data_IF_323773100688
#
_entry.id   IF_323773100688
#
_cell.length_a   1.000
_cell.length_b   1.000
_cell.length_c   1.000
_cell.angle_alpha   90.00
_cell.angle_beta   90.00
_cell.angle_gamma   90.00
#
_symmetry.space_group_name_H-M   'P 1'
#
loop_
_entity.id
_entity.type
_entity.pdbx_description
1 polymer ?
#
# COMPACT_ATOMS: atom_id res chain seq x y z
N UNK A 1 -8.85 26.49 6.92
CA UNK A 1 -9.74 25.16 6.91
C UNK A 1 -9.17 24.67 8.26
N UNK A 2 -10.12 24.19 9.15
CA UNK A 2 -9.75 23.04 10.27
C UNK A 2 -10.35 21.72 9.90
N UNK A 3 -9.39 20.62 9.70
CA UNK A 3 -9.33 19.52 9.45
C UNK A 3 -8.98 18.20 10.13
N UNK A 4 -10.50 17.17 10.58
CA UNK A 4 -10.03 16.30 11.72
C UNK A 4 -9.38 15.32 10.61
N UNK A 5 -8.45 14.66 10.72
CA UNK A 5 -7.38 13.49 10.13
C UNK A 5 -7.65 12.63 10.71
N UNK A 6 -8.89 11.17 10.63
CA UNK A 6 -9.14 10.36 11.56
C UNK A 6 -8.44 8.81 10.97
N UNK A 7 -7.46 8.21 11.74
CA UNK A 7 -6.74 6.98 11.10
C UNK A 7 -7.02 5.86 12.10
N UNK A 8 -7.09 4.64 11.37
CA UNK A 8 -7.00 3.66 12.44
C UNK A 8 -5.75 3.81 13.40
N UNK A 9 -4.39 3.67 12.82
CA UNK A 9 -3.08 3.61 13.74
C UNK A 9 -2.07 4.86 12.67
N UNK A 10 -1.09 4.85 13.28
CA UNK A 10 -0.44 5.58 12.89
C UNK A 10 0.75 5.09 11.54
N UNK A 11 0.61 5.25 10.67
CA UNK A 11 1.46 4.50 9.64
C UNK A 11 2.63 4.78 8.87
N UNK A 12 3.42 4.80 8.14
CA UNK A 12 4.59 5.53 7.65
C UNK A 12 3.70 6.26 6.21
N UNK A 13 2.51 6.11 5.81
CA UNK A 13 1.66 6.52 4.76
C UNK A 13 1.44 7.79 5.60
N UNK A 14 0.21 7.51 7.01
CA UNK A 14 -0.26 8.58 7.43
C UNK A 14 0.97 9.77 8.10
N UNK A 15 2.11 9.22 8.23
CA UNK A 15 2.96 10.17 8.60
C UNK A 15 3.56 10.95 7.38
N UNK A 16 3.73 10.36 6.23
CA UNK A 16 3.70 11.52 4.35
C UNK A 16 2.36 12.09 4.14
N UNK A 17 1.58 11.34 4.69
CA UNK A 17 0.45 12.41 4.49
C UNK A 17 -0.26 13.70 5.68
N UNK A 18 0.23 13.69 6.53
CA UNK A 18 0.43 14.50 7.37
C UNK A 18 1.51 15.71 7.02
N UNK A 19 2.14 14.86 7.09
CA UNK A 19 3.25 15.67 6.24
C UNK A 19 3.80 16.86 5.70
N UNK A 20 2.74 16.22 4.42
CA UNK A 20 2.21 17.05 3.15
C UNK A 20 1.20 18.27 3.66
N UNK A 21 0.02 17.92 4.42
CA UNK A 21 -1.21 18.57 5.10
C UNK A 21 -0.61 19.90 6.03
N UNK A 22 0.95 19.39 6.85
CA UNK A 22 1.42 20.14 7.74
C UNK A 22 1.64 21.59 7.01
N UNK A 23 2.28 21.37 5.67
CA UNK A 23 2.87 22.53 4.86
C UNK A 23 2.03 23.42 3.75
N UNK A 24 0.34 22.83 4.40
CA UNK A 24 -0.64 23.46 3.80
C UNK A 24 -1.40 24.87 4.62
N UNK A 25 -2.02 25.55 4.63
CA UNK A 25 -2.85 26.45 5.19
C UNK A 25 -4.21 25.83 6.00
N UNK A 26 -4.49 24.28 6.03
CA UNK A 26 -5.16 23.84 7.04
C UNK A 26 -4.50 23.91 8.53
N UNK A 27 -5.73 23.76 9.14
CA UNK A 27 -5.49 23.55 10.61
C UNK A 27 -5.84 22.10 10.92
N UNK A 28 -4.81 20.90 11.03
CA UNK A 28 -4.99 19.68 11.05
C UNK A 28 -5.15 19.45 12.61
N UNK A 29 -6.21 18.30 12.68
CA UNK A 29 -6.31 17.65 14.13
C UNK A 29 -6.44 16.27 13.88
N UNK A 30 -4.86 15.57 14.94
CA UNK A 30 -5.08 14.49 14.34
C UNK A 30 -5.73 13.35 15.53
N UNK A 31 -6.38 12.48 15.05
CA UNK A 31 -7.22 11.25 15.75
C UNK A 31 -6.95 9.71 15.17
N UNK A 32 -6.42 9.19 16.52
CA UNK A 32 -5.67 7.78 16.07
C UNK A 32 -6.88 6.89 16.72
N UNK A 33 -7.64 5.90 15.99
CA UNK A 33 -8.41 4.53 17.28
C UNK A 33 -7.81 3.81 17.29
N UNK A 34 -6.91 3.74 17.71
CA UNK A 34 -5.99 1.84 17.98
C UNK A 34 -3.96 2.03 18.45
N UNK A 35 -3.55 1.40 19.51
CA UNK A 35 -2.12 1.54 18.86
C UNK A 35 -2.11 0.07 18.37
N UNK A 36 -1.39 -0.30 17.65
CA UNK A 36 -1.09 -1.58 17.08
C UNK A 36 0.30 -1.69 17.12
N UNK A 37 0.95 -3.20 17.88
CA UNK A 37 2.16 -3.67 17.61
C UNK A 37 3.00 -3.78 16.50
N UNK A 38 2.46 -3.58 15.14
CA UNK A 38 2.88 -4.39 14.49
C UNK A 38 3.04 -3.53 12.75
N UNK A 39 2.94 -2.29 13.07
CA UNK A 39 3.38 -1.69 11.69
C UNK A 39 2.91 -0.03 12.14
N UNK A 40 3.26 0.35 13.22
CA UNK A 40 3.17 2.06 14.17
C UNK A 40 4.78 2.48 13.25
N UNK A 41 4.68 4.00 12.83
CA UNK A 41 5.63 4.57 12.36
C UNK A 41 6.52 5.15 13.64
N UNK A 42 7.47 4.85 13.52
CA UNK A 42 8.63 5.56 15.20
C UNK A 42 8.76 7.09 15.22
N UNK A 43 8.55 7.64 13.73
CA UNK A 43 8.62 9.02 14.04
C UNK A 43 7.47 9.83 14.28
N UNK A 44 7.69 11.00 15.38
CA UNK A 44 7.25 12.04 15.44
C UNK A 44 6.03 12.04 15.09
N UNK A 45 4.74 12.66 15.23
CA UNK A 45 4.14 13.47 14.22
C UNK A 45 4.37 14.68 13.59
N UNK A 46 4.33 15.52 12.77
CA UNK A 46 4.77 16.07 11.97
C UNK A 46 4.43 17.81 12.77
N UNK A 47 5.56 18.50 13.02
CA UNK A 47 5.43 20.15 13.54
C UNK A 47 4.10 20.52 12.80
N UNK A 48 3.50 21.07 13.58
CA UNK A 48 1.68 21.45 13.11
C UNK A 48 0.48 20.80 13.14
N UNK A 49 0.99 19.14 13.27
CA UNK A 49 -0.01 18.68 13.69
C UNK A 49 -0.49 18.68 15.29
N UNK A 50 -1.66 18.84 15.32
CA UNK A 50 -2.42 18.74 16.19
C UNK A 50 -3.19 17.43 17.22
N UNK A 51 -2.68 16.66 17.69
CA UNK A 51 -2.75 15.87 18.60
C UNK A 51 -4.35 15.49 19.70
N UNK A 52 -5.43 14.70 18.81
CA UNK A 52 -6.46 15.25 19.88
C UNK A 52 -6.76 13.93 21.09
N UNK A 53 -6.86 14.21 21.92
CA UNK A 53 -6.85 13.62 23.34
C UNK A 53 -8.35 13.24 23.39
N UNK A 54 -8.18 11.84 23.21
CA UNK A 54 -9.80 11.08 23.55
C UNK A 54 -9.87 9.41 23.89
N UNK A 55 -11.02 9.22 23.82
CA UNK A 55 -11.12 7.87 24.82
C UNK A 55 -10.51 6.27 23.82
N UNK A 56 -10.45 6.69 22.71
CA UNK A 56 -9.19 5.34 21.53
C UNK A 56 -8.11 6.14 21.65
N UNK A 57 -7.48 5.34 20.77
CA UNK A 57 -5.71 5.50 20.32
C UNK A 57 -4.91 4.77 21.14
N UNK A 58 -5.13 4.42 22.43
CA UNK A 58 -4.04 3.54 23.32
C UNK A 58 -4.12 1.81 23.53
N UNK A 59 -5.31 1.36 22.75
CA UNK A 59 -5.67 -0.26 22.75
C UNK A 59 -5.96 -0.55 21.50
N UNK A 60 -6.38 -2.04 20.83
CA UNK A 60 -6.46 -2.54 19.86
C UNK A 60 -8.36 -2.39 19.46
N UNK A 61 -8.64 -1.91 18.60
CA UNK A 61 -10.09 -1.67 18.65
C UNK A 61 -10.55 -2.98 18.69
N UNK A 62 -11.84 -2.40 19.37
CA UNK A 62 -12.88 -4.02 19.47
C UNK A 62 -14.11 -3.41 19.52
N UNK A 63 -15.15 -3.91 18.86
CA UNK A 63 -16.65 -3.59 18.08
C UNK A 63 -17.26 -3.10 19.19
N UNK A 64 -17.23 -3.91 20.53
CA UNK A 64 -18.05 -3.74 21.39
C UNK A 64 -17.66 -2.17 22.11
N UNK A 65 -16.64 -1.47 21.90
CA UNK A 65 -15.85 -0.36 22.38
C UNK A 65 -16.96 0.98 21.45
N UNK A 66 -17.31 0.69 20.37
CA UNK A 66 -17.99 1.33 19.29
C UNK A 66 -18.55 2.44 19.76
N UNK A 67 -20.17 2.01 20.86
CA UNK A 67 -20.96 3.15 21.22
C UNK A 67 -19.93 4.15 21.96
N UNK A 68 -18.87 3.79 23.06
CA UNK A 68 -18.20 4.41 23.69
C UNK A 68 -17.06 5.65 22.46
N UNK A 69 -17.01 4.89 21.80
CA UNK A 69 -16.08 5.67 20.79
C UNK A 69 -16.88 6.68 20.44
N UNK A 70 -17.68 6.45 19.69
CA UNK A 70 -18.87 7.34 18.62
C UNK A 70 -19.53 8.54 19.81
N UNK A 71 -19.71 8.47 21.11
CA UNK A 71 -20.03 8.90 21.74
C UNK A 71 -19.13 10.35 22.24
N UNK A 72 -17.50 9.71 22.27
CA UNK A 72 -16.22 10.60 22.25
C UNK A 72 -16.29 11.54 21.00
N UNK A 73 -16.32 10.98 19.90
CA UNK A 73 -15.95 11.50 18.67
C UNK A 73 -17.06 12.46 18.53
N UNK A 74 -18.11 12.14 19.18
CA UNK A 74 -19.22 13.45 19.14
C UNK A 74 -18.87 14.45 19.98
N UNK A 75 -18.16 14.39 21.22
CA UNK A 75 -17.60 15.30 21.90
C UNK A 75 -16.55 16.04 21.24
N UNK A 76 -15.27 15.13 20.84
CA UNK A 76 -14.33 16.04 19.95
C UNK A 76 -14.53 16.92 18.76
N UNK A 77 -15.48 16.44 17.72
CA UNK A 77 -16.27 16.87 17.12
C UNK A 77 -16.85 18.52 17.29
N UNK A 78 -17.67 18.07 18.65
CA UNK A 78 -18.17 19.24 19.10
C UNK A 78 -17.04 20.60 19.70
N UNK A 79 -16.27 20.31 20.13
CA UNK A 79 -15.00 20.73 20.69
C UNK A 79 -14.14 21.49 19.38
N UNK A 80 -13.99 20.76 18.14
CA UNK A 80 -12.91 21.14 17.45
C UNK A 80 -13.78 21.57 16.10
N UNK A 81 -14.97 21.65 16.34
CA UNK A 81 -15.79 22.17 15.18
C UNK A 81 -15.25 21.75 13.92
N UNK A 82 -14.28 20.77 13.20
CA UNK A 82 -13.71 20.62 11.94
C UNK A 82 -14.87 21.08 10.66
N UNK A 83 -14.34 21.45 9.75
CA UNK A 83 -14.97 21.94 8.66
C UNK A 83 -14.92 21.01 7.98
N UNK A 84 -14.13 19.83 7.86
CA UNK A 84 -13.98 18.86 7.26
C UNK A 84 -13.54 17.85 7.98
N UNK A 85 -13.88 16.11 7.95
CA UNK A 85 -13.25 15.01 8.65
C UNK A 85 -13.12 14.01 7.34
N UNK A 86 -11.37 13.51 7.85
CA UNK A 86 -10.91 12.55 6.50
C UNK A 86 -10.41 11.43 7.33
N UNK A 87 -11.39 10.22 7.06
CA UNK A 87 -11.33 9.30 7.78
C UNK A 87 -10.99 7.84 6.98
N UNK A 88 -10.27 7.22 7.77
CA UNK A 88 -9.77 5.76 7.03
C UNK A 88 -9.28 4.53 8.31
N UNK A 89 -9.30 3.70 7.95
CA UNK A 89 -10.24 2.64 7.20
C UNK A 89 -11.61 2.36 7.13
N UNK A 90 -12.30 2.13 5.81
CA UNK A 90 -13.82 2.73 5.50
C UNK A 90 -14.89 1.73 7.01
N UNK A 91 -14.28 0.66 7.30
CA UNK A 91 -15.25 -0.15 8.39
C UNK A 91 -15.13 0.22 10.05
N UNK A 92 -14.12 1.02 9.78
CA UNK A 92 -13.61 1.63 11.20
C UNK A 92 -13.60 2.81 11.29
N UNK A 93 -12.80 3.66 10.98
CA UNK A 93 -12.35 5.53 11.48
C UNK A 93 -13.98 6.29 10.40
N UNK A 94 -14.10 5.94 9.78
CA UNK A 94 -14.96 5.96 8.94
C UNK A 94 -16.20 5.91 8.94
N UNK A 95 -16.53 4.54 9.35
CA UNK A 95 -17.46 4.02 10.05
C UNK A 95 -18.37 4.59 11.22
N UNK A 96 -17.12 4.69 12.37
CA UNK A 96 -17.64 5.91 13.48
C UNK A 96 -17.83 7.34 13.13
N UNK A 97 -17.59 7.95 12.27
CA UNK A 97 -18.21 9.39 11.47
C UNK A 97 -19.40 8.86 11.05
N UNK A 98 -19.61 8.13 10.09
CA UNK A 98 -20.78 8.32 9.61
C UNK A 98 -21.71 7.88 10.68
N UNK A 99 -21.42 7.17 11.59
CA UNK A 99 -22.63 6.46 12.74
C UNK A 99 -22.45 7.91 13.47
N UNK A 100 -21.88 9.35 13.42
CA UNK A 100 -22.46 10.42 13.93
C UNK A 100 -23.49 11.65 13.14
N UNK A 101 -23.18 11.26 11.74
CA UNK A 101 -23.77 11.72 10.71
C UNK A 101 -23.02 13.10 10.33
N UNK A 102 -21.69 13.44 10.76
CA UNK A 102 -21.27 14.05 10.20
C UNK A 102 -20.44 14.20 9.06
N UNK A 103 -21.10 15.55 8.40
CA UNK A 103 -20.93 15.93 6.62
C UNK A 103 -19.65 17.40 6.69
N UNK A 104 -19.04 17.61 6.15
CA UNK A 104 -18.43 16.62 5.26
C UNK A 104 -17.56 15.88 5.76
N UNK A 105 -17.52 14.24 4.79
CA UNK A 105 -17.03 13.25 5.43
C UNK A 105 -16.27 12.76 4.05
N UNK A 106 -14.89 12.78 4.13
CA UNK A 106 -13.62 11.93 2.99
C UNK A 106 -13.45 10.87 3.73
N UNK A 107 -13.93 9.75 3.21
CA UNK A 107 -13.40 8.50 3.35
C UNK A 107 -12.27 7.97 2.32
N UNK A 108 -11.64 7.55 3.37
CA UNK A 108 -10.23 7.13 2.20
C UNK A 108 -9.67 5.32 2.54
N UNK A 109 -9.60 4.42 1.58
CA UNK A 109 -9.80 3.45 1.33
C UNK A 109 -8.31 3.24 1.50
N UNK A 110 -7.48 2.38 2.31
CA UNK A 110 -6.25 1.97 2.00
C UNK A 110 -6.04 0.39 1.11
N UNK A 111 -6.89 0.49 0.32
CA UNK A 111 -7.35 -0.92 -0.71
C UNK A 111 -7.91 -1.76 0.11
N UNK A 112 -7.45 -2.84 1.36
CA UNK A 112 -7.72 -3.83 1.39
C UNK A 112 -9.01 -3.78 2.48
N UNK A 113 -9.68 -3.10 3.12
CA UNK A 113 -10.29 -2.30 3.32
C UNK A 113 -11.98 -2.71 2.15
N UNK A 114 -11.75 -2.44 0.88
CA UNK A 114 -12.79 -2.39 0.14
C UNK A 114 -12.14 -3.92 -0.43
N UNK A 115 -11.09 -4.07 -0.95
CA UNK A 115 -10.70 -5.32 -1.62
C UNK A 115 -10.99 -6.53 -1.42
N UNK A 116 -11.08 -7.08 0.26
CA UNK A 116 -10.81 -7.89 0.90
C UNK A 116 -12.14 -8.06 2.80
N UNK A 117 -11.94 -6.84 3.10
CA UNK A 117 -12.61 -6.94 4.59
C UNK A 117 -14.31 -6.66 3.91
N UNK A 118 -14.59 -5.53 3.18
CA UNK A 118 -15.93 -5.85 2.36
C UNK A 118 -16.60 -6.78 1.93
N UNK A 119 -15.83 -7.90 1.57
CA UNK A 119 -16.05 -9.07 1.17
C UNK A 119 -16.07 -9.96 2.33
N UNK A 120 -15.61 -9.80 3.76
CA UNK A 120 -15.22 -10.84 4.06
C UNK A 120 -16.13 -11.80 5.13
N UNK A 121 -17.46 -10.80 5.32
CA UNK A 121 -18.72 -11.74 5.87
C UNK A 121 -19.75 -10.39 5.62
N UNK A 122 -21.15 -11.12 5.82
CA UNK A 122 -22.25 -10.16 5.49
C UNK A 122 -22.40 -9.01 6.41
N UNK A 123 -21.66 -8.69 7.83
CA UNK A 123 -21.62 -7.73 8.43
C UNK A 123 -21.15 -6.36 8.42
N UNK A 124 -19.78 -7.17 7.33
CA UNK A 124 -18.74 -6.02 6.95
C UNK A 124 -19.14 -5.46 5.80
N UNK A 125 -19.98 -6.09 4.66
CA UNK A 125 -20.45 -5.69 3.57
C UNK A 125 -21.75 -5.01 4.08
N UNK A 126 -22.24 -5.11 5.01
CA UNK A 126 -23.36 -3.94 5.39
C UNK A 126 -22.89 -2.68 5.98
N UNK A 127 -21.54 -2.87 6.84
CA UNK A 127 -20.83 -1.85 7.59
C UNK A 127 -20.72 -0.98 6.62
N UNK A 128 -19.72 -1.63 5.20
CA UNK A 128 -19.60 -0.58 4.40
C UNK A 128 -20.50 -0.24 3.20
N UNK A 129 -20.85 -0.33 3.25
CA UNK A 129 -22.60 0.19 2.07
C UNK A 129 -22.53 1.23 2.85
N UNK A 130 -23.10 1.13 4.70
CA UNK A 130 -23.47 2.24 5.28
C UNK A 130 -22.74 3.14 5.17
N UNK A 131 -21.46 2.73 5.64
CA UNK A 131 -20.29 4.00 5.52
C UNK A 131 -20.24 4.76 4.00
N UNK A 132 -20.18 4.43 3.04
CA UNK A 132 -20.03 4.76 1.88
C UNK A 132 -21.14 5.50 1.38
N UNK A 133 -22.39 5.30 2.05
CA UNK A 133 -23.95 6.27 2.04
C UNK A 133 -23.88 7.64 2.69
N UNK A 134 -22.92 7.46 3.67
CA UNK A 134 -22.96 8.58 4.31
C UNK A 134 -21.47 9.09 3.66
N UNK A 135 -21.17 8.83 3.43
CA UNK A 135 -19.45 9.75 2.59
C UNK A 135 -19.92 10.64 1.89
N UNK A 136 -19.30 11.77 1.65
CA UNK A 136 -19.64 12.57 0.84
C UNK A 136 -18.01 12.69 -0.20
N UNK A 137 -16.85 12.29 -0.21
CA UNK A 137 -15.78 12.14 -1.34
C UNK A 137 -15.36 10.94 -0.91
N UNK A 138 -15.31 9.71 -1.58
CA UNK A 138 -14.08 8.33 -1.18
C UNK A 138 -12.91 8.88 -2.10
N UNK A 139 -12.06 8.65 -1.41
CA UNK A 139 -10.61 8.87 -1.85
C UNK A 139 -9.63 7.07 -1.65
N UNK A 140 -9.33 6.49 -3.03
CA UNK A 140 -8.81 5.44 -3.31
C UNK A 140 -7.60 5.69 -3.98
N UNK A 141 -6.75 4.56 -3.84
CA UNK A 141 -5.22 4.56 -4.86
C UNK A 141 -5.44 3.80 -6.24
N UNK A 142 -6.37 3.33 -7.17
CA UNK A 142 -6.56 2.63 -8.07
C UNK A 142 -7.76 2.06 -8.24
N UNK A 143 -7.93 2.00 -9.89
CA UNK A 143 -9.28 2.13 -10.52
C UNK A 143 -10.06 0.70 -9.99
N UNK A 144 -9.16 0.03 -9.43
CA UNK A 144 -9.67 -1.40 -8.87
C UNK A 144 -10.42 -1.35 -7.71
N UNK A 145 -9.97 0.05 -6.60
CA UNK A 145 -10.98 0.29 -5.46
C UNK A 145 -12.01 0.94 -6.09
N UNK A 146 -11.87 2.15 -6.73
CA UNK A 146 -13.16 2.45 -7.80
C UNK A 146 -13.60 1.97 -8.03
N UNK A 147 -14.02 1.08 -8.88
CA UNK A 147 -15.07 0.26 -9.47
C UNK A 147 -15.37 -1.03 -8.53
N UNK A 148 -14.48 -1.15 -7.24
CA UNK A 148 -15.27 -1.98 -5.77
C UNK A 148 -16.48 -0.78 -5.50
N UNK A 149 -15.86 0.27 -5.30
CA UNK A 149 -16.92 1.58 -4.38
C UNK A 149 -18.09 1.60 -5.27
N UNK A 150 -18.25 1.35 -6.36
CA UNK A 150 -19.06 1.45 -7.49
C UNK A 150 -19.84 0.81 -6.93
N UNK A 151 -19.57 -0.97 -7.10
CA UNK A 151 -20.08 -2.00 -7.21
C UNK A 151 -20.81 -1.83 -5.59
N UNK A 152 -20.23 -1.73 -4.77
CA UNK A 152 -20.41 -1.06 -3.56
C UNK A 152 -22.06 -0.75 -2.79
N UNK A 153 -22.02 0.59 -4.18
CA UNK A 153 -23.21 1.21 -4.37
C UNK A 153 -23.15 3.03 -4.15
N UNK A 154 -21.73 3.68 -4.25
CA UNK A 154 -21.32 4.44 -4.24
C UNK A 154 -21.40 5.26 -5.62
N UNK A 155 -21.91 6.66 -5.67
CA UNK A 155 -21.74 7.16 -6.94
C UNK A 155 -20.00 7.41 -7.17
N UNK A 156 -20.51 7.18 -8.41
CA UNK A 156 -18.81 7.59 -9.35
C UNK A 156 -18.44 9.01 -9.27
N UNK A 157 -19.01 10.25 -9.27
CA UNK A 157 -19.04 11.59 -9.44
C UNK A 157 -17.75 11.50 -7.86
N UNK A 158 -18.41 11.12 -6.94
CA UNK A 158 -17.86 11.05 -5.18
C UNK A 158 -16.72 10.41 -5.56
N UNK A 159 -15.95 10.03 -6.01
CA UNK A 159 -14.94 8.96 -5.96
C UNK A 159 -13.62 9.91 -6.63
N UNK A 160 -12.74 10.16 -5.97
CA UNK A 160 -11.51 10.38 -6.23
C UNK A 160 -10.71 9.39 -6.37
N UNK A 161 -9.84 9.11 -7.51
CA UNK A 161 -8.96 8.27 -7.59
C UNK A 161 -7.45 8.68 -8.06
N UNK A 162 -6.46 8.39 -7.49
CA UNK A 162 -5.06 8.50 -7.56
C UNK A 162 -4.37 7.88 -7.03
N UNK A 163 -3.05 6.85 -7.80
CA UNK A 163 -2.13 6.68 -6.59
C UNK A 163 -0.94 7.34 -5.96
N UNK A 164 -1.02 6.70 -4.87
CA UNK A 164 -0.67 7.73 -3.75
C UNK A 164 0.59 8.43 -3.97
N UNK A 165 1.41 7.53 -4.97
CA UNK A 165 2.61 8.14 -5.15
C UNK A 165 3.81 7.99 -4.70
N UNK A 166 4.65 8.03 -5.10
CA UNK A 166 6.48 7.56 -4.53
C UNK A 166 7.38 8.60 -4.68
N UNK A 167 8.49 9.20 -4.04
CA UNK A 167 9.91 10.34 -3.87
C UNK A 167 10.18 9.68 -4.57
N UNK A 168 10.23 10.30 -6.00
CA UNK A 168 10.87 10.32 -7.06
C UNK A 168 12.72 11.00 -6.85
N UNK A 169 12.60 11.36 -6.09
CA UNK A 169 14.18 12.09 -5.84
C UNK A 169 14.37 11.02 -4.51
N UNK A 170 14.04 10.49 -3.44
CA UNK A 170 14.34 9.78 -2.88
C UNK A 170 14.65 8.16 -3.72
N UNK A 171 13.54 7.61 -4.21
CA UNK A 171 13.39 6.32 -5.57
C UNK A 171 13.79 7.07 -6.59
N UNK A 172 15.29 6.91 -6.31
CA UNK A 172 15.73 7.31 -8.08
C UNK A 172 16.56 6.57 -8.94
N UNK A 173 16.75 6.58 -9.77
CA UNK A 173 17.06 5.50 -11.07
C UNK A 173 18.67 6.22 -11.89
N UNK A 174 19.85 5.58 -10.81
CA UNK A 174 20.91 6.63 -11.27
C UNK A 174 21.54 5.54 -12.79
N UNK A 175 21.44 6.55 -13.73
CA UNK A 175 21.65 6.14 -15.27
C UNK A 175 23.19 5.90 -15.00
N UNK A 176 23.47 4.89 -15.47
CA UNK A 176 24.71 3.92 -15.73
C UNK A 176 25.29 2.87 -15.18
N UNK A 177 24.57 2.43 -14.00
CA UNK A 177 25.05 0.95 -13.42
C UNK A 177 24.18 0.11 -14.09
N UNK A 178 25.45 -0.63 -14.56
CA UNK A 178 25.15 -1.87 -15.22
C UNK A 178 25.40 -2.62 -14.91
N UNK A 179 24.79 -3.69 -14.04
CA UNK A 179 24.74 -4.69 -13.55
C UNK A 179 25.30 -5.65 -13.55
N UNK A 180 27.09 -5.09 -13.75
CA UNK A 180 27.80 -6.30 -14.21
C UNK A 180 28.11 -7.20 -13.13
N UNK A 181 26.91 -8.14 -13.17
CA UNK A 181 28.03 -9.79 -12.20
C UNK A 181 27.37 -10.80 -12.81
N UNK A 182 27.81 -11.97 -12.69
CA UNK A 182 27.41 -13.36 -13.19
C UNK A 182 26.32 -14.01 -11.76
N UNK A 183 25.78 -12.87 -11.23
CA UNK A 183 24.64 -13.39 -10.19
C UNK A 183 23.25 -12.98 -10.76
N UNK A 184 22.40 -12.99 -10.51
CA UNK A 184 20.67 -12.76 -11.39
C UNK A 184 19.82 -12.42 -9.55
N UNK A 185 19.65 -11.35 -9.21
CA UNK A 185 19.05 -11.24 -8.36
C UNK A 185 17.47 -10.52 -8.09
N UNK A 186 16.40 -11.74 -7.46
CA UNK A 186 15.75 -11.10 -7.23
C UNK A 186 15.40 -10.96 -6.21
N UNK A 187 14.46 -9.48 -6.03
CA UNK A 187 14.14 -8.91 -4.58
C UNK A 187 12.48 -8.89 -4.52
N UNK A 188 12.47 -9.51 -2.91
CA UNK A 188 10.75 -9.07 -2.81
C UNK A 188 11.00 -8.35 -1.09
N UNK A 189 9.99 -7.39 -1.68
CA UNK A 189 10.26 -5.98 -0.33
C UNK A 189 8.82 -6.04 0.85
N UNK A 190 7.92 -7.18 0.44
CA UNK A 190 6.35 -7.49 0.63
C UNK A 190 6.80 -7.98 2.18
N UNK A 191 5.77 -7.57 3.23
CA UNK A 191 5.65 -8.10 4.53
C UNK A 191 5.54 -9.83 4.52
N UNK A 192 5.69 -10.62 5.13
CA UNK A 192 5.88 -12.39 5.78
C UNK A 192 4.56 -12.63 5.53
N UNK A 193 3.71 -12.04 5.32
CA UNK A 193 1.50 -12.33 5.55
C UNK A 193 1.56 -13.24 4.60
N UNK A 194 0.53 -14.26 4.53
CA UNK A 194 -0.42 -15.03 3.86
C UNK A 194 -0.88 -13.81 2.51
N UNK A 195 -1.28 -13.08 2.71
CA UNK A 195 -2.05 -12.18 1.53
C UNK A 195 -1.12 -12.45 0.66
N UNK A 196 0.23 -11.78 0.88
CA UNK A 196 1.47 -11.28 -0.41
C UNK A 196 2.04 -12.58 -0.79
N UNK A 197 1.25 -13.66 0.09
CA UNK A 197 1.87 -15.09 -1.01
C UNK A 197 4.02 -15.21 -1.37
N UNK A 198 4.35 -15.05 -0.23
CA UNK A 198 5.94 -15.06 0.19
C UNK A 198 6.09 -16.68 -0.17
N UNK A 199 5.48 -17.62 0.39
CA UNK A 199 5.30 -18.87 0.15
C UNK A 199 5.57 -19.36 -1.18
N UNK A 200 4.63 -18.71 -1.93
CA UNK A 200 4.62 -19.28 -3.49
C UNK A 200 5.98 -18.61 -4.29
N UNK A 201 6.69 -17.54 -3.73
CA UNK A 201 8.23 -16.64 -4.11
C UNK A 201 8.95 -18.26 -3.99
N UNK A 202 8.91 -18.11 -2.35
CA UNK A 202 9.80 -19.13 -1.88
C UNK A 202 9.74 -20.44 -2.71
N UNK A 203 8.61 -21.41 -2.61
CA UNK A 203 8.67 -22.99 -3.24
C UNK A 203 9.25 -22.41 -4.56
N UNK A 204 8.85 -21.51 -5.34
CA UNK A 204 9.19 -21.21 -7.25
C UNK A 204 10.62 -20.49 -7.29
N UNK A 205 11.41 -19.78 -6.37
CA UNK A 205 12.41 -19.65 -6.13
C UNK A 205 13.51 -21.30 -6.24
N UNK A 206 13.24 -22.27 -4.79
CA UNK A 206 13.67 -23.52 -4.63
C UNK A 206 13.53 -24.24 -5.99
N UNK A 207 12.62 -24.20 -7.17
CA UNK A 207 12.54 -25.19 -8.26
C UNK A 207 13.57 -24.13 -9.32
N UNK A 208 13.16 -22.77 -9.71
CA UNK A 208 13.89 -22.12 -10.41
C UNK A 208 15.05 -22.28 -10.32
N UNK A 209 16.14 -21.89 -8.91
CA UNK A 209 17.65 -22.39 -9.07
C UNK A 209 17.72 -23.74 -9.59
N UNK A 210 17.32 -24.86 -9.54
CA UNK A 210 17.58 -26.16 -9.93
C UNK A 210 17.88 -26.05 -11.66
N UNK A 211 17.03 -24.75 -11.94
CA UNK A 211 17.17 -24.90 -13.41
C UNK A 211 18.23 -23.86 -14.05
N UNK A 212 18.54 -22.69 -13.03
CA UNK A 212 19.72 -21.61 -13.31
C UNK A 212 20.16 -21.30 -11.39
N UNK A 213 21.48 -21.60 -11.51
CA UNK A 213 22.09 -21.86 -10.67
C UNK A 213 22.67 -20.52 -10.03
N UNK A 214 22.30 -19.63 -10.71
CA UNK A 214 23.00 -18.23 -10.65
C UNK A 214 22.49 -17.42 -10.22
N UNK A 215 20.97 -17.70 -10.01
CA UNK A 215 19.57 -16.68 -9.15
C UNK A 215 20.30 -16.80 -7.84
N UNK A 216 19.76 -15.93 -7.45
CA UNK A 216 19.78 -15.28 -5.86
C UNK A 216 18.65 -14.68 -5.09
N UNK A 217 18.46 -14.37 -4.53
CA UNK A 217 16.92 -13.99 -3.72
C UNK A 217 16.87 -13.01 -2.27
N UNK A 218 16.70 -11.96 -2.62
CA UNK A 218 16.43 -11.10 -1.16
C UNK A 218 14.94 -11.06 -0.83
N UNK A 219 15.04 -11.23 -0.05
CA UNK A 219 13.46 -11.08 0.81
C UNK A 219 13.64 -9.89 2.28
N UNK A 220 13.44 -8.65 1.78
CA UNK A 220 13.09 -8.39 2.95
C UNK A 220 11.80 -8.19 3.38
N UNK A 221 11.73 -7.80 5.14
CA UNK A 221 10.68 -7.89 6.05
C UNK A 221 10.55 -8.52 6.54
N UNK A 222 9.83 -8.82 7.24
CA UNK A 222 9.17 -10.09 8.56
C UNK A 222 7.85 -10.17 8.56
N UNK A 223 7.86 -11.58 9.38
CA UNK A 223 5.92 -11.49 9.25
C UNK A 223 5.34 -12.77 10.01
N UNK A 224 4.19 -13.58 9.91
CA UNK A 224 3.56 -14.65 10.64
C UNK A 224 4.64 -15.49 9.72
N UNK A 225 4.73 -15.60 8.65
CA UNK A 225 5.35 -16.68 7.17
C UNK A 225 7.08 -17.09 8.03
N UNK A 226 7.55 -16.49 8.96
CA UNK A 226 9.02 -15.91 8.37
C UNK A 226 9.94 -17.82 9.34
N UNK A 227 9.23 -18.57 9.97
CA UNK A 227 9.73 -19.85 10.37
C UNK A 227 9.35 -20.82 9.09
N UNK A 228 7.86 -20.68 8.35
CA UNK A 228 7.88 -21.44 6.70
C UNK A 228 8.91 -21.37 5.88
N UNK A 229 9.07 -19.51 5.53
CA UNK A 229 10.04 -19.26 4.82
C UNK A 229 11.09 -19.84 4.54
N UNK A 230 11.95 -20.30 5.92
CA UNK A 230 13.28 -20.50 6.39
C UNK A 230 13.25 -22.26 5.88
N UNK A 231 12.15 -22.76 6.75
CA UNK A 231 12.11 -24.03 6.28
C UNK A 231 11.65 -24.42 4.85
N UNK A 232 11.23 -24.38 4.34
CA UNK A 232 11.09 -23.99 2.52
C UNK A 232 12.77 -24.17 2.13
N UNK A 233 13.14 -23.04 2.41
CA UNK A 233 14.42 -22.78 1.90
C UNK A 233 15.33 -23.54 2.40
N UNK A 234 15.64 -24.32 3.33
CA UNK A 234 16.17 -25.43 4.02
C UNK A 234 15.78 -26.68 4.16
N UNK A 235 14.77 -27.00 3.56
CA UNK A 235 14.38 -28.16 2.41
C UNK A 235 14.61 -28.54 1.36
N UNK A 236 14.90 -27.16 0.53
CA UNK A 236 15.20 -27.00 -0.68
C UNK A 236 16.59 -27.01 -1.02
N UNK A 237 17.30 -27.01 -0.09
CA UNK A 237 19.08 -26.74 0.13
C UNK A 237 19.11 -25.19 -1.01
N UNK A 238 19.16 -24.18 -0.28
CA UNK A 238 19.05 -23.25 -1.36
C UNK A 238 19.45 -22.06 -0.16
N UNK A 239 19.09 -22.23 1.13
CA UNK A 239 19.90 -21.23 2.26
C UNK A 239 20.85 -20.57 2.13
N UNK A 240 22.33 -20.84 1.39
CA UNK A 240 23.41 -20.41 0.63
C UNK A 240 22.67 -19.18 -1.01
N UNK A 241 21.76 -19.19 -1.10
CA UNK A 241 21.76 -18.29 -2.32
C UNK A 241 20.30 -17.00 -2.01
N UNK A 242 20.10 -17.10 -0.45
CA UNK A 242 18.35 -16.54 0.04
C UNK A 242 19.15 -15.86 1.11
N UNK A 243 19.10 -14.14 0.86
CA UNK A 243 19.24 -13.44 1.94
C UNK A 243 18.22 -12.74 2.63
N UNK A 244 18.02 -12.92 3.68
CA UNK A 244 16.61 -12.36 4.63
C UNK A 244 17.01 -11.45 5.74
N UNK A 245 17.31 -10.21 5.02
CA UNK A 245 18.07 -9.28 6.43
C UNK A 245 16.80 -9.18 6.83
N UNK A 246 16.08 -8.76 7.30
CA UNK A 246 14.76 -8.67 7.95
C UNK A 246 13.80 -7.20 7.44
N UNK A 247 13.72 -6.68 8.55
CA UNK A 247 13.15 -4.91 8.06
C UNK A 247 14.41 -4.20 7.88
N UNK A 248 14.26 -3.15 6.77
CA UNK A 248 15.48 -2.22 6.78
C UNK A 248 14.43 -0.97 7.10
N UNK A 249 15.34 -0.18 6.91
CA UNK A 249 14.50 1.32 6.55
C UNK A 249 14.17 1.59 5.80
N UNK A 250 13.59 2.94 5.76
CA UNK A 250 13.16 3.60 3.96
C UNK A 250 14.09 3.83 3.86
N UNK A 251 15.07 4.62 4.08
CA UNK A 251 16.40 5.50 3.45
C UNK A 251 17.40 4.26 2.52
N UNK A 252 16.97 2.94 3.13
CA UNK A 252 18.03 2.07 2.63
C UNK A 252 17.57 1.18 1.14
N UNK A 253 16.75 1.17 1.09
CA UNK A 253 15.95 0.80 0.04
C UNK A 253 15.65 0.57 -1.17
N UNK A 254 15.98 2.04 -1.41
CA UNK A 254 16.81 2.62 -2.90
C UNK A 254 18.06 1.33 -3.14
N UNK A 255 19.02 1.41 -2.75
CA UNK A 255 20.43 0.64 -2.62
C UNK A 255 19.91 -0.47 -2.70
N UNK A 256 18.71 -1.29 -2.49
CA UNK A 256 18.37 -2.88 -2.44
C UNK A 256 17.33 -2.74 -3.67
N UNK A 257 16.89 -2.03 -4.25
CA UNK A 257 16.18 -1.85 -5.83
C UNK A 257 16.92 -1.84 -6.90
N UNK A 258 17.82 -0.98 -6.48
CA UNK A 258 19.43 -0.82 -7.59
C UNK A 258 20.10 -2.03 -7.66
N UNK A 259 20.37 -2.62 -6.33
CA UNK A 259 21.19 -3.67 -6.73
C UNK A 259 20.83 -4.94 -7.21
N UNK A 260 19.24 -5.16 -7.52
CA UNK A 260 18.40 -6.07 -8.14
C UNK A 260 17.82 -5.99 -9.55
N UNK A 261 18.26 -7.12 -9.60
CA UNK A 261 17.66 -6.98 -11.37
C UNK A 261 16.40 -7.49 -11.58
N UNK A 262 15.53 -8.06 -10.96
CA UNK A 262 14.11 -8.26 -11.06
C UNK A 262 13.39 -7.78 -9.72
N UNK A 263 12.59 -7.12 -9.50
CA UNK A 263 11.43 -7.41 -8.58
C UNK A 263 10.49 -8.17 -8.26
N UNK A 264 9.72 -8.83 -7.55
CA UNK A 264 8.92 -9.79 -7.27
C UNK A 264 7.98 -9.84 -6.19
N UNK A 265 6.92 -10.60 -6.87
CA UNK A 265 5.81 -10.53 -5.53
C UNK A 265 4.63 -11.03 -6.05
N UNK A 266 4.37 -11.90 -4.93
CA UNK A 266 3.33 -12.90 -5.08
C UNK A 266 1.71 -12.23 -4.29
N UNK A 267 1.60 -11.14 -4.56
CA UNK A 267 0.50 -10.24 -3.80
C UNK A 267 -0.96 -11.20 -4.01
N UNK A 268 -1.68 -11.91 -3.37
CA UNK A 268 -3.18 -12.62 -3.83
C UNK A 268 -4.50 -11.32 -4.01
N UNK A 269 -4.08 -9.95 -3.58
CA UNK A 269 -4.67 -9.25 -3.40
C UNK A 269 -3.89 -7.75 -3.36
N UNK A 270 -4.31 -6.74 -3.64
CA UNK A 270 -3.32 -4.99 -3.41
C UNK A 270 -4.19 -4.40 -3.94
N UNK A 271 -4.28 -3.24 -3.92
CA UNK A 271 -4.59 -2.12 -4.67
C UNK A 271 -3.52 -1.41 -5.46
N UNK A 272 -2.96 -0.53 -5.25
CA UNK A 272 -1.25 0.01 -5.77
C UNK A 272 -0.53 -0.37 -4.79
N UNK A 273 0.51 -1.42 -4.91
CA UNK A 273 0.97 -1.76 -4.53
C UNK A 273 2.56 -0.67 -4.24
N UNK A 274 2.81 -0.14 -3.10
CA UNK A 274 3.56 1.01 -2.88
C UNK A 274 5.30 0.40 -3.34
N UNK A 275 5.70 -0.89 -2.56
CA UNK A 275 6.65 -1.57 -3.32
C UNK A 275 6.78 -1.60 -4.52
N UNK A 276 5.87 -2.32 -5.45
CA UNK A 276 6.01 -2.40 -6.89
C UNK A 276 6.23 -1.02 -7.38
N UNK A 277 5.55 0.15 -7.00
CA UNK A 277 5.98 1.24 -7.74
C UNK A 277 7.51 1.98 -7.43
N UNK A 278 7.94 1.69 -5.79
CA UNK A 278 9.47 2.04 -5.69
C UNK A 278 10.02 0.82 -6.36
N UNK A 279 10.02 -0.07 -6.59
CA UNK A 279 10.86 -1.12 -7.21
C UNK A 279 11.18 -0.17 -8.71
N UNK A 280 10.10 0.25 -9.74
CA UNK A 280 9.61 0.46 -10.71
C UNK A 280 10.32 2.10 -10.66
N UNK A 281 10.29 2.77 -9.83
CA UNK A 281 11.06 4.28 -9.33
C UNK A 281 12.52 4.13 -9.73
N UNK A 282 13.18 2.84 -9.05
CA UNK A 282 14.40 2.62 -9.44
C UNK A 282 14.86 2.20 -10.36
N UNK A 283 14.12 1.88 -11.30
CA UNK A 283 14.29 1.34 -12.49
C UNK A 283 13.80 -0.22 -12.72
N UNK A 284 13.67 -1.22 -11.34
CA UNK A 284 14.05 -2.25 -11.44
C UNK A 284 12.74 -2.85 -11.77
N UNK A 285 12.72 -3.58 -13.01
CA UNK A 285 11.36 -4.37 -13.65
C UNK A 285 10.80 -5.44 -12.98
N UNK A 286 9.58 -5.75 -13.18
CA UNK A 286 8.91 -6.40 -11.92
C UNK A 286 8.11 -7.37 -12.85
N UNK A 287 8.19 -8.39 -11.62
CA UNK A 287 7.40 -9.90 -12.12
C UNK A 287 6.62 -9.80 -10.67
N UNK A 288 5.33 -10.26 -11.41
CA UNK A 288 4.32 -9.75 -9.96
C UNK A 288 3.10 -10.83 -10.15
N UNK A 289 2.44 -10.89 -9.81
CA UNK A 289 0.86 -11.96 -9.51
C UNK A 289 0.28 -11.34 -10.47
N UNK A 290 -1.21 -11.98 -11.52
CA UNK A 290 -1.88 -11.40 -12.25
C UNK A 290 -3.15 -11.13 -11.41
N UNK A 291 -3.35 -10.08 -11.13
CA UNK A 291 -4.36 -9.49 -9.81
C UNK A 291 -4.35 -8.24 -10.24
N UNK A 292 -5.80 -7.69 -10.48
CA UNK A 292 -6.24 -6.34 -10.90
C UNK A 292 -5.31 -4.81 -10.57
N UNK A 293 -4.92 -5.30 -9.64
CA UNK A 293 -4.37 -3.62 -9.04
C UNK A 293 -2.64 -3.73 -9.57
N UNK A 294 -2.04 -4.75 -10.06
CA UNK A 294 -0.90 -5.11 -10.82
C UNK A 294 -1.47 -4.73 -12.10
N UNK A 295 -2.29 -4.87 -12.75
CA UNK A 295 -2.80 -4.94 -14.05
C UNK A 295 -2.71 -3.66 -14.82
N UNK A 296 -3.38 -2.90 -13.39
CA UNK A 296 -2.61 -1.01 -13.97
C UNK A 296 -1.70 -0.78 -13.95
N UNK A 297 -0.29 -0.93 -13.57
CA UNK A 297 0.87 -0.65 -13.51
C UNK A 297 2.17 -1.67 -14.55
N UNK A 298 1.98 -3.57 -14.95
CA UNK A 298 2.21 -3.95 -15.42
C UNK A 298 1.40 -4.46 -17.08
N UNK A 299 2.26 -3.81 -18.30
CA UNK A 299 1.94 -4.43 -18.82
C UNK A 299 3.23 -5.49 -19.55
N UNK A 300 2.83 -6.43 -19.62
CA UNK A 300 3.76 -7.84 -20.07
C UNK A 300 4.79 -7.58 -21.04
N UNK A 301 5.79 -7.51 -21.06
CA UNK A 301 7.01 -7.29 -22.16
C UNK A 301 7.25 -6.12 -22.40
N UNK A 302 6.50 -5.14 -21.38
CA UNK A 302 7.30 -3.34 -21.23
C UNK A 302 7.67 -3.19 -19.91
N UNK A 303 7.17 -3.12 -19.00
CA UNK A 303 7.60 -3.49 -17.25
C UNK A 303 8.12 -4.15 -16.34
N UNK A 304 7.44 -5.34 -17.38
CA UNK A 304 8.02 -6.47 -16.70
C UNK A 304 6.86 -7.88 -17.56
N UNK A 305 6.97 -8.69 -15.89
CA UNK A 305 5.98 -9.81 -16.34
C UNK A 305 4.40 -9.79 -15.40
N UNK A 306 3.57 -10.70 -15.60
CA UNK A 306 2.56 -11.15 -14.75
C UNK A 306 2.60 -12.54 -14.86
N UNK A 307 2.20 -13.03 -13.72
CA UNK A 307 2.49 -14.85 -13.42
C UNK A 307 1.11 -14.98 -12.84
N UNK A 308 0.37 -15.86 -13.29
CA UNK A 308 -0.99 -16.53 -12.73
C UNK A 308 -1.38 -16.65 -11.20
N UNK A 309 -2.06 -16.15 -10.39
CA UNK A 309 -1.99 -16.14 -9.22
C UNK A 309 -2.02 -17.47 -8.32
N UNK A 310 -1.46 -17.31 -7.04
CA UNK A 310 -1.42 -18.48 -6.90
C UNK A 310 -0.75 -20.22 -7.22
N UNK A 311 0.30 -19.53 -8.09
CA UNK A 311 0.40 -21.04 -9.16
C UNK A 311 2.23 -20.77 -9.31
N UNK A 312 2.66 -21.37 -8.26
CA UNK A 312 4.09 -22.22 -8.26
C UNK A 312 4.90 -22.37 -9.24
N UNK A 313 4.28 -22.96 -10.56
CA UNK A 313 4.75 -23.79 -11.44
C UNK A 313 4.69 -22.86 -12.45
N UNK A 314 3.20 -21.79 -13.10
CA UNK A 314 3.69 -20.31 -13.49
C UNK A 314 4.79 -19.50 -13.18
N UNK A 315 4.96 -19.42 -11.71
CA UNK A 315 6.12 -18.23 -11.11
C UNK A 315 7.34 -18.63 -11.47
N UNK A 316 7.99 -20.40 -11.46
CA UNK A 316 8.92 -21.00 -11.54
C UNK A 316 9.19 -20.60 -13.27
N UNK A 317 8.45 -21.12 -14.00
CA UNK A 317 8.78 -20.58 -15.65
C UNK A 317 9.14 -18.94 -15.41
N UNK A 318 8.27 -18.43 -15.17
CA UNK A 318 8.23 -16.89 -15.42
C UNK A 318 9.86 -15.82 -15.20
N UNK A 319 10.53 -16.90 -13.85
CA UNK A 319 11.58 -16.68 -13.03
C UNK A 319 12.50 -16.83 -14.37
N UNK A 320 12.83 -18.29 -14.64
CA UNK A 320 13.72 -18.60 -15.76
C UNK A 320 13.44 -18.01 -16.80
N UNK A 321 12.21 -17.57 -17.60
CA UNK A 321 12.28 -16.86 -18.66
C UNK A 321 12.54 -15.31 -18.44
N UNK A 322 12.79 -14.38 -17.26
CA UNK A 322 13.11 -13.46 -17.08
C UNK A 322 14.41 -13.32 -16.88
N UNK A 323 14.79 -14.71 -16.52
CA UNK A 323 16.41 -15.02 -16.42
C UNK A 323 17.22 -14.93 -17.78
N UNK A 324 16.23 -15.79 -18.92
CA UNK A 324 17.13 -15.90 -19.97
C UNK A 324 16.76 -14.90 -20.81
N UNK A 325 15.70 -13.79 -20.88
CA UNK A 325 15.45 -12.87 -21.36
C UNK A 325 15.63 -11.35 -20.85
N UNK A 326 17.26 -11.81 -19.83
CA UNK A 326 17.88 -10.71 -19.30
C UNK A 326 18.25 -9.28 -19.60
N UNK A 327 18.37 -9.71 -21.04
CA UNK A 327 19.37 -8.17 -21.59
C UNK A 327 17.87 -7.41 -22.38
N UNK A 328 16.50 -7.91 -21.91
CA UNK A 328 15.28 -6.77 -21.94
C UNK A 328 15.35 -6.26 -20.83
N UNK A 329 15.61 -6.21 -19.65
CA UNK A 329 15.78 -5.67 -18.64
C UNK A 329 15.74 -4.29 -18.28
N UNK A 330 17.04 -3.66 -18.89
CA UNK A 330 17.74 -2.75 -18.62
C UNK A 330 16.51 -1.56 -19.72
N UNK A 331 15.87 -2.27 -20.96
CA UNK A 331 14.46 -0.94 -21.44
C UNK A 331 13.36 -1.40 -20.82
N UNK A 332 13.13 -2.51 -20.00
CA UNK A 332 11.95 -2.41 -18.96
C UNK A 332 11.87 -1.70 -17.49
N UNK A 333 13.10 -1.64 -17.30
CA UNK A 333 13.52 -0.70 -15.93
C UNK A 333 13.26 1.08 -16.48
N UNK A 334 13.61 1.12 -17.68
CA UNK A 334 13.26 2.79 -18.24
C UNK A 334 11.78 2.44 -17.95
N UNK A 335 11.25 1.75 -18.93
CA UNK A 335 9.82 2.13 -19.01
C UNK A 335 8.91 1.89 -17.95
N UNK A 336 9.42 1.04 -16.75
CA UNK A 336 8.76 1.14 -15.72
C UNK A 336 9.36 2.81 -15.16
N UNK A 337 10.47 3.59 -14.89
CA UNK A 337 10.66 4.87 -14.23
C UNK A 337 9.72 5.34 -14.97
N UNK A 338 9.53 5.80 -16.50
CA UNK A 338 8.67 6.82 -17.01
C UNK A 338 7.70 6.57 -16.57
N UNK A 339 6.79 5.21 -16.40
CA UNK A 339 5.50 5.29 -16.03
C UNK A 339 5.10 5.45 -14.45
N UNK A 340 6.01 5.32 -13.32
CA UNK A 340 5.73 5.67 -12.30
C UNK A 340 5.74 7.47 -12.08
N UNK A 341 6.92 8.36 -13.07
CA UNK A 341 7.12 9.38 -13.07
C UNK A 341 6.06 10.17 -13.61
N UNK A 342 5.41 9.65 -14.64
CA UNK A 342 4.15 10.23 -14.96
C UNK A 342 2.91 9.81 -14.34
N UNK A 343 2.58 8.61 -13.41
CA UNK A 343 1.66 8.34 -12.55
C UNK A 343 1.48 8.26 -11.68
N UNK A 344 2.66 8.51 -10.82
CA UNK A 344 2.75 8.48 -9.40
C UNK A 344 3.88 9.13 -8.95
N UNK A 345 3.73 10.01 -9.24
CA UNK A 345 4.87 11.33 -8.52
C UNK A 345 4.20 11.92 -7.66
N UNK A 346 4.77 11.50 -6.32
CA UNK A 346 3.85 12.14 -5.26
C UNK A 346 3.75 13.84 -5.10
N UNK A 347 4.55 14.55 -5.10
CA UNK A 347 4.03 15.27 -5.61
C UNK A 347 3.20 15.73 -6.43
N UNK A 348 3.01 15.85 -7.55
CA UNK A 348 2.10 15.53 -8.36
C UNK A 348 0.87 15.16 -7.90
N UNK A 349 0.72 14.25 -7.12
CA UNK A 349 -0.69 13.01 -6.73
C UNK A 349 -1.17 13.64 -5.04
N UNK A 350 -0.26 14.32 -4.60
CA UNK A 350 -1.06 14.86 -3.53
C UNK A 350 -2.08 16.00 -3.57
N UNK A 351 -1.96 17.28 -4.28
CA UNK A 351 -2.93 17.80 -4.51
C UNK A 351 -4.24 16.85 -4.86
N UNK A 352 -4.53 16.23 -5.20
CA UNK A 352 -5.62 15.27 -6.02
C UNK A 352 -6.46 15.12 -4.37
N UNK A 353 -5.86 14.99 -3.28
CA UNK A 353 -6.49 15.16 -2.39
C UNK A 353 -6.76 16.05 -1.12
N UNK A 354 -6.36 17.23 -1.73
CA UNK A 354 -6.66 19.01 -1.78
C UNK A 354 -8.24 19.14 -2.76
N UNK A 355 -8.09 18.77 -3.83
CA UNK A 355 -9.23 18.42 -4.13
C UNK A 355 -10.38 17.70 -4.34
N UNK A 356 -9.85 16.60 -3.60
CA UNK A 356 -10.96 15.45 -2.94
C UNK A 356 -12.13 16.57 -1.69
N UNK A 357 -10.92 17.37 -1.10
CA UNK A 357 -11.26 18.02 0.02
C UNK A 357 -12.51 19.58 -0.04
N UNK A 358 -12.16 19.94 -1.71
CA UNK A 358 -12.82 21.19 -2.48
C UNK A 358 -14.13 20.36 -2.63
N UNK A 359 -14.26 19.24 -3.30
CA UNK A 359 -15.29 18.26 -3.96
C UNK A 359 -16.31 18.21 -2.81
N UNK A 360 -15.79 17.75 -1.56
CA UNK A 360 -16.36 17.56 -0.57
C UNK A 360 -16.99 18.38 0.23
N UNK A 361 -16.63 19.69 0.11
CA UNK A 361 -17.07 20.65 0.49
C UNK A 361 -18.16 21.61 -0.31
N UNK A 362 -18.38 20.71 -1.58
CA UNK A 362 -19.72 20.79 -2.39
C UNK A 362 -20.61 20.56 -1.95
N UNK A 363 -20.84 18.92 -1.68
CA UNK A 363 -21.96 18.31 -1.13
C UNK A 363 -22.82 18.46 -0.21
N UNK A 364 -22.52 19.68 0.61
CA UNK A 364 -22.43 19.90 2.30
C UNK A 364 -23.55 21.23 1.70
N UNK A 365 -23.54 21.61 0.46
CA UNK A 365 -24.57 23.25 0.53
C UNK A 365 -25.89 22.77 0.65
#
# INVERSE_FOLDING_TARGET
MRVLYFTRDYTIHDHRYLTALANTEYKIYYLRLEQSTHKTENQALPPGIEPVPWVGGNRPYRWQDAPRLCKDLKRVISEIKPNLVHAGPIQTCAFLCALNDFHPLVSMSWGYDLLQDAQRDPLNQRITRYTLRHTDVLVGDCDTVRQKAIELGMDDERIVTYPWGIDLEHFNFPLGKAQNGSTFTLISTRGWEPIYGVDVIAHAFVQAVKQRPELRLVMLGDGSQSDILRMIFADGGVLDRVDLPGQVNQVDLPDFYQSANLYIAASHSDGTSISLLEAMACGCPALVSDIPGNREWITPGVQGWLFKDRDVNALTCAIVRAYDDRSLLPEMGRSSRSLVKERADWNKNFPQLLEAYQLALQFVK
#
